data_IF_278166106370
#
_entry.id   IF_278166106370
#
_cell.length_a   1.000
_cell.length_b   1.000
_cell.length_c   1.000
_cell.angle_alpha   90.00
_cell.angle_beta   90.00
_cell.angle_gamma   90.00
#
_symmetry.space_group_name_H-M   'P 1'
#
loop_
_entity.id
_entity.type
_entity.pdbx_description
1 polymer ?
#
# COMPACT_ATOMS: atom_id res chain seq x y z
N UNK A 1 10.63 -25.96 -18.66
CA UNK A 1 10.53 -24.58 -17.87
C UNK A 1 10.81 -25.06 -16.49
N UNK A 2 11.63 -24.89 -15.84
CA UNK A 2 12.04 -25.19 -14.52
C UNK A 2 10.96 -24.75 -13.69
N UNK A 3 10.09 -25.19 -12.88
CA UNK A 3 9.16 -24.67 -11.96
C UNK A 3 10.29 -23.96 -10.77
N UNK A 4 10.58 -22.90 -10.79
CA UNK A 4 11.10 -22.07 -9.19
C UNK A 4 10.26 -21.87 -7.98
N UNK A 5 10.61 -23.23 -7.46
CA UNK A 5 10.24 -23.66 -6.33
C UNK A 5 10.74 -22.62 -4.90
N UNK A 6 11.60 -22.03 -5.30
CA UNK A 6 12.31 -21.09 -4.09
C UNK A 6 11.56 -20.03 -3.81
N UNK A 7 10.73 -19.06 -5.07
CA UNK A 7 9.91 -18.06 -4.61
C UNK A 7 8.59 -18.31 -4.31
N UNK A 8 8.04 -18.93 -4.49
CA UNK A 8 7.07 -19.25 -3.55
C UNK A 8 7.40 -19.51 -2.35
N UNK A 9 8.12 -20.12 -1.99
CA UNK A 9 8.56 -20.46 -0.56
C UNK A 9 9.17 -19.46 0.31
N UNK A 10 10.51 -18.92 -0.74
CA UNK A 10 9.87 -17.04 -0.34
C UNK A 10 9.47 -16.27 0.38
N UNK A 11 7.94 -16.18 -0.76
CA UNK A 11 7.08 -15.44 -0.22
C UNK A 11 6.15 -15.96 1.00
N UNK A 12 6.10 -17.23 1.09
CA UNK A 12 5.57 -17.60 2.26
C UNK A 12 6.14 -17.10 3.50
N UNK A 13 7.73 -17.38 3.60
CA UNK A 13 8.44 -17.57 4.73
C UNK A 13 8.55 -15.55 4.81
N UNK A 14 8.58 -14.27 4.13
CA UNK A 14 8.90 -13.51 4.22
C UNK A 14 7.11 -13.04 4.74
N UNK A 15 6.21 -13.97 4.61
CA UNK A 15 4.88 -13.84 5.27
C UNK A 15 4.80 -14.04 6.76
N UNK A 16 5.14 -15.34 6.46
CA UNK A 16 5.44 -16.09 7.71
C UNK A 16 5.77 -15.50 9.02
N UNK A 17 7.14 -14.44 8.51
CA UNK A 17 8.30 -13.41 9.67
C UNK A 17 7.24 -12.28 9.90
N UNK A 18 6.29 -12.17 9.25
CA UNK A 18 5.76 -10.61 9.51
C UNK A 18 4.09 -10.97 9.87
N UNK A 19 3.57 -12.24 9.83
CA UNK A 19 2.30 -12.76 10.27
C UNK A 19 2.71 -13.02 11.97
N UNK A 20 4.01 -13.03 12.41
CA UNK A 20 4.15 -14.19 13.44
C UNK A 20 4.44 -13.26 14.61
N UNK A 21 3.28 -13.88 15.58
CA UNK A 21 2.81 -12.91 16.79
C UNK A 21 4.30 -13.11 18.24
N UNK A 22 5.12 -14.06 17.59
CA UNK A 22 6.05 -14.94 19.18
C UNK A 22 6.99 -14.18 18.51
N UNK A 23 7.45 -13.83 17.69
CA UNK A 23 9.16 -13.18 17.41
C UNK A 23 9.15 -12.34 16.36
N UNK A 24 9.91 -10.88 16.68
CA UNK A 24 9.98 -9.85 16.01
C UNK A 24 9.08 -8.66 15.13
N UNK A 25 7.91 -9.03 15.27
CA UNK A 25 6.80 -7.56 15.10
C UNK A 25 7.45 -6.88 16.96
N UNK A 26 7.86 -5.66 16.93
CA UNK A 26 8.64 -4.25 17.43
C UNK A 26 7.18 -4.38 18.14
N UNK A 27 6.19 -4.41 19.53
CA UNK A 27 5.29 -4.25 19.98
C UNK A 27 5.11 -2.78 20.70
N UNK A 28 5.07 -2.25 19.82
CA UNK A 28 5.48 -0.15 20.61
C UNK A 28 3.80 0.28 20.89
N UNK A 29 4.14 -0.02 22.46
CA UNK A 29 2.73 0.45 23.61
C UNK A 29 2.83 1.84 23.53
N UNK A 30 2.33 2.81 22.93
CA UNK A 30 2.09 4.34 23.41
C UNK A 30 1.12 4.69 24.19
N UNK A 31 0.89 5.25 25.22
CA UNK A 31 0.07 6.02 26.15
C UNK A 31 -0.08 4.88 27.55
N UNK A 32 -0.78 5.46 28.25
CA UNK A 32 -0.96 5.11 29.47
C UNK A 32 -2.39 4.40 29.58
N UNK A 33 -2.85 3.30 30.51
CA UNK A 33 -4.09 2.78 30.40
C UNK A 33 -5.37 3.72 31.27
N UNK A 34 -6.18 3.52 30.47
CA UNK A 34 -7.33 2.72 29.59
C UNK A 34 -6.94 3.07 28.10
N UNK A 35 -5.67 4.06 27.75
CA UNK A 35 -5.10 4.59 26.32
C UNK A 35 -4.68 3.97 25.52
N UNK A 36 -4.16 2.53 25.88
CA UNK A 36 -2.61 2.68 24.96
C UNK A 36 -2.93 2.08 23.84
N UNK A 37 -1.58 2.42 23.00
CA UNK A 37 -2.27 2.01 21.78
C UNK A 37 -0.97 1.49 21.23
N UNK A 38 -1.09 0.10 20.62
CA UNK A 38 -0.57 -0.69 20.01
C UNK A 38 -0.21 -0.68 18.28
N UNK A 39 1.30 -0.58 18.51
CA UNK A 39 1.44 -0.43 16.98
C UNK A 39 2.96 -1.52 16.70
N UNK A 40 2.74 -2.50 15.56
CA UNK A 40 3.48 -3.44 14.95
C UNK A 40 4.22 -2.73 13.96
N UNK A 41 5.27 -3.02 13.96
CA UNK A 41 6.82 -2.40 13.24
C UNK A 41 6.24 -3.41 11.79
N UNK A 42 6.22 -4.55 11.65
CA UNK A 42 6.39 -4.79 10.04
C UNK A 42 5.15 -4.97 9.10
N UNK A 43 3.62 -4.67 10.55
CA UNK A 43 2.58 -4.68 9.62
C UNK A 43 2.76 -3.12 9.19
N UNK A 44 2.83 -2.07 9.89
CA UNK A 44 3.43 -0.22 9.52
C UNK A 44 4.22 -0.49 8.52
N UNK A 45 5.05 -1.13 8.01
CA UNK A 45 5.99 -0.89 6.77
C UNK A 45 5.22 -1.83 5.83
N UNK A 46 4.42 -2.46 6.12
CA UNK A 46 3.65 -3.50 4.91
C UNK A 46 3.12 -2.51 4.19
N UNK A 47 1.83 -1.75 5.17
CA UNK A 47 0.54 -0.89 5.18
C UNK A 47 1.64 -0.13 4.15
N UNK A 48 3.07 1.04 4.53
CA UNK A 48 3.54 1.93 4.20
C UNK A 48 3.64 1.61 2.81
N UNK A 49 4.29 0.80 2.41
CA UNK A 49 5.54 0.20 1.38
C UNK A 49 4.37 -0.72 0.57
N UNK A 50 2.82 -0.81 0.66
CA UNK A 50 2.18 -1.26 -0.42
C UNK A 50 2.02 -1.68 -2.22
N UNK A 51 2.73 0.06 -2.21
CA UNK A 51 2.62 0.03 -3.71
C UNK A 51 4.02 -1.00 -4.19
N UNK A 52 4.76 -0.86 -3.15
CA UNK A 52 6.21 -1.81 -3.62
C UNK A 52 5.03 -3.65 -3.81
N UNK A 53 5.16 -3.43 -2.47
CA UNK A 53 4.53 -5.28 -2.67
C UNK A 53 3.22 -5.39 -3.65
N UNK A 54 2.41 -4.88 -3.95
CA UNK A 54 1.34 -4.89 -4.74
C UNK A 54 2.40 -5.16 -6.00
N UNK A 55 3.01 -4.01 -6.56
CA UNK A 55 4.09 -4.40 -8.00
C UNK A 55 4.53 -5.29 -7.85
N UNK A 56 5.60 -6.09 -6.94
CA UNK A 56 6.35 -7.28 -6.86
C UNK A 56 5.54 -8.12 -7.17
N UNK A 57 4.52 -8.49 -6.56
CA UNK A 57 3.52 -9.77 -6.30
C UNK A 57 3.18 -9.77 -7.79
N UNK A 58 2.29 -8.44 -8.19
CA UNK A 58 1.84 -8.98 -10.03
C UNK A 58 2.81 -9.07 -10.83
N UNK A 59 4.09 -8.56 -10.53
CA UNK A 59 5.10 -8.45 -11.71
C UNK A 59 5.74 -10.20 -11.75
N UNK A 60 5.23 -10.66 -10.72
CA UNK A 60 5.86 -12.11 -10.67
C UNK A 60 4.71 -13.19 -10.19
N UNK A 61 4.51 -14.67 -11.00
CA UNK A 61 3.38 -15.07 -10.65
C UNK A 61 3.48 -16.56 -9.69
N UNK A 62 4.72 -16.12 -9.20
CA UNK A 62 5.41 -16.97 -8.14
C UNK A 62 5.24 -16.57 -6.88
N UNK A 63 4.59 -15.34 -6.23
CA UNK A 63 4.31 -14.38 -5.01
C UNK A 63 2.76 -14.41 -4.88
N UNK A 64 2.05 -15.31 -5.47
CA UNK A 64 0.49 -15.84 -4.74
C UNK A 64 0.51 -15.67 -3.61
N UNK A 65 1.03 -15.96 -2.63
CA UNK A 65 0.63 -15.47 -0.75
C UNK A 65 1.10 -13.95 -0.99
N UNK A 66 1.95 -13.03 -1.24
CA UNK A 66 2.06 -11.86 -1.49
C UNK A 66 0.82 -11.23 -2.04
N UNK A 67 0.66 -11.57 -3.03
CA UNK A 67 -0.52 -11.13 -4.00
C UNK A 67 -1.97 -11.47 -3.04
N UNK A 68 -1.89 -12.35 -2.78
CA UNK A 68 -3.26 -12.40 -1.54
C UNK A 68 -3.11 -11.61 -0.37
N UNK A 69 -2.08 -11.34 0.10
CA UNK A 69 -2.07 -10.53 0.95
C UNK A 69 -2.29 -9.03 0.69
N UNK A 70 -1.76 -8.10 -0.23
CA UNK A 70 -1.94 -7.16 -1.15
C UNK A 70 -3.91 -7.20 -0.91
N UNK A 71 -4.53 -7.96 -1.70
CA UNK A 71 -5.80 -8.25 -2.55
C UNK A 71 -6.74 -8.00 -0.96
N UNK A 72 -6.55 -8.86 0.21
CA UNK A 72 -7.09 -8.69 1.18
C UNK A 72 -7.30 -7.90 2.13
N UNK A 73 -5.85 -6.97 1.72
CA UNK A 73 -5.37 -5.38 2.99
C UNK A 73 -6.75 -4.63 1.46
N UNK A 74 -6.51 -4.29 0.40
CA UNK A 74 -7.52 -3.51 -0.42
C UNK A 74 -8.66 -3.78 -0.18
N UNK A 75 -9.15 -5.08 -0.13
CA UNK A 75 -10.74 -5.76 0.58
C UNK A 75 -11.04 -5.30 1.42
N UNK A 76 -10.25 -5.05 2.83
CA UNK A 76 -10.42 -5.29 4.09
C UNK A 76 -10.50 -4.09 4.71
N UNK A 77 -9.56 -3.41 4.53
CA UNK A 77 -8.61 -1.86 4.55
C UNK A 77 -8.26 -1.17 4.05
N UNK A 78 -8.95 -0.92 2.71
CA UNK A 78 -8.31 0.23 1.96
C UNK A 78 -8.54 1.42 2.29
N UNK A 79 -8.95 2.28 3.68
CA UNK A 79 -8.72 3.26 4.04
C UNK A 79 -6.88 3.38 4.80
N UNK A 80 -6.68 2.28 4.69
CA UNK A 80 -4.84 2.57 5.25
C UNK A 80 -4.28 2.69 4.07
N UNK A 81 -4.90 2.14 2.60
CA UNK A 81 -4.11 2.79 1.31
C UNK A 81 -3.95 4.23 1.25
N UNK A 82 -5.80 4.28 0.71
CA UNK A 82 -5.92 5.82 0.60
C UNK A 82 -5.23 6.65 2.10
N UNK A 83 -4.85 6.43 2.98
CA UNK A 83 -4.30 7.53 3.64
C UNK A 83 -3.08 7.41 4.00
N UNK A 84 -2.48 5.99 3.15
CA UNK A 84 -1.00 6.08 2.81
C UNK A 84 -0.19 7.40 2.10
N UNK A 85 0.78 7.73 2.58
CA UNK A 85 1.70 8.88 2.18
C UNK A 85 2.10 8.29 0.50
N UNK A 86 2.25 7.25 0.60
CA UNK A 86 2.79 6.67 -0.89
C UNK A 86 1.60 6.58 -1.84
N UNK A 87 0.66 6.65 -1.67
CA UNK A 87 -1.08 6.65 -2.01
C UNK A 87 -0.35 7.50 -4.22
N UNK A 88 -0.22 8.66 -3.61
CA UNK A 88 0.39 9.32 -4.91
C UNK A 88 1.47 8.26 -5.92
N UNK A 89 1.70 7.56 -5.40
CA UNK A 89 2.76 6.69 -6.27
C UNK A 89 2.00 5.51 -6.76
N UNK A 90 0.78 4.78 -6.79
CA UNK A 90 0.07 4.23 -7.53
C UNK A 90 0.59 3.61 -8.48
N UNK A 91 0.86 2.59 -9.17
CA UNK A 91 0.63 2.10 -10.15
C UNK A 91 -1.22 2.86 -10.97
N UNK A 92 -1.16 2.82 -11.93
CA UNK A 92 -2.54 3.07 -12.66
C UNK A 92 -3.44 1.67 -12.78
N UNK A 93 -3.21 0.63 -12.72
CA UNK A 93 -3.36 -1.08 -12.54
C UNK A 93 -3.79 -0.82 -10.50
N UNK A 94 -3.22 -1.01 -9.82
CA UNK A 94 -3.20 -0.97 -8.42
C UNK A 94 -4.45 0.45 -8.00
N UNK A 95 -4.67 1.36 -8.51
CA UNK A 95 -5.54 2.53 -8.24
C UNK A 95 -6.64 2.15 -8.90
N UNK A 96 -7.03 1.32 -10.18
CA UNK A 96 -8.33 1.24 -10.94
C UNK A 96 -8.81 -0.06 -9.85
N UNK A 97 -7.98 -1.06 -9.44
CA UNK A 97 -8.32 -2.19 -8.39
C UNK A 97 -8.37 -1.87 -7.07
N UNK A 98 -8.04 -0.71 -6.28
CA UNK A 98 -8.31 -0.34 -5.61
C UNK A 98 -9.99 0.42 -5.30
N UNK A 99 -10.35 1.22 -6.56
CA UNK A 99 -11.13 2.18 -6.72
C UNK A 99 -12.81 1.04 -7.19
N UNK A 100 -12.05 -0.21 -7.65
CA UNK A 100 -13.33 -1.22 -7.84
C UNK A 100 -14.07 -1.43 -6.85
N UNK A 101 -13.14 -1.79 -5.61
CA UNK A 101 -13.70 -2.39 -4.50
C UNK A 101 -14.69 -1.28 -3.67
N UNK A 102 -16.01 -0.88 -4.36
CA UNK A 102 -16.80 -0.01 -3.85
C UNK A 102 -17.38 0.25 -2.56
N UNK A 103 -16.76 -0.55 -1.53
CA UNK A 103 -16.92 -0.87 -0.36
C UNK A 103 -15.92 -0.16 0.75
N UNK A 104 -16.15 1.09 0.91
CA UNK A 104 -14.98 2.26 1.59
C UNK A 104 -15.51 2.17 2.48
N UNK A 105 -15.05 2.49 4.10
CA UNK A 105 -15.18 3.51 5.16
C UNK A 105 -14.97 4.82 4.93
N UNK A 106 -14.24 5.68 3.71
CA UNK A 106 -13.77 6.42 3.78
C UNK A 106 -15.70 6.91 3.03
N UNK A 107 -15.20 8.42 3.01
CA UNK A 107 -16.74 9.50 1.96
C UNK A 107 -16.26 9.57 0.40
N UNK A 108 -17.17 9.53 -0.15
CA UNK A 108 -16.83 9.53 -1.77
C UNK A 108 -16.22 11.23 -1.94
N UNK A 109 -16.17 12.30 -1.54
CA UNK A 109 -15.50 12.89 -1.88
C UNK A 109 -13.90 12.87 -1.31
N UNK A 110 -13.48 12.19 -0.04
CA UNK A 110 -12.35 12.30 0.29
C UNK A 110 -11.40 11.33 -1.01
N UNK A 111 -12.26 10.22 -1.27
CA UNK A 111 -11.67 9.22 -2.36
C UNK A 111 -11.55 10.36 -3.61
N UNK A 112 -12.64 11.13 -4.36
CA UNK A 112 -12.15 12.04 -5.45
C UNK A 112 -11.21 13.05 -5.00
N UNK A 113 -10.38 13.62 -3.93
CA UNK A 113 -9.74 13.80 -3.83
C UNK A 113 -8.51 13.63 -3.62
N UNK A 114 -8.40 12.44 -2.90
CA UNK A 114 -7.05 11.60 -3.19
C UNK A 114 -6.93 11.42 -4.95
N UNK A 115 -7.68 10.63 -5.23
CA UNK A 115 -7.35 10.68 -6.81
C UNK A 115 -7.20 11.59 -7.74
N UNK A 116 -7.69 12.67 -7.91
CA UNK A 116 -7.00 13.83 -8.14
C UNK A 116 -5.25 14.53 -7.41
N UNK A 117 -5.31 14.35 -6.23
CA UNK A 117 -4.32 14.32 -5.87
C UNK A 117 -2.89 13.59 -7.05
N UNK A 118 -3.30 12.56 -6.79
CA UNK A 118 -2.39 11.31 -7.35
C UNK A 118 -2.84 11.47 -9.22
N UNK A 119 -3.89 12.27 -9.53
CA UNK A 119 -3.84 12.44 -11.11
C UNK A 119 -2.65 13.50 -11.31
N UNK A 120 -2.51 14.42 -10.55
CA UNK A 120 -2.05 16.00 -10.55
C UNK A 120 -1.00 15.47 -10.15
N UNK A 121 0.09 14.19 -9.50
CA UNK A 121 1.20 13.78 -9.06
C UNK A 121 1.75 12.88 -10.71
N UNK A 122 0.94 12.38 -11.04
CA UNK A 122 1.34 11.45 -12.40
C UNK A 122 1.52 12.97 -13.60
N UNK A 123 0.72 13.72 -13.24
CA UNK A 123 0.52 14.55 -14.69
C UNK A 123 0.63 15.93 -13.80
N UNK A 124 1.63 16.30 -13.80
CA UNK A 124 2.55 17.67 -13.04
C UNK A 124 2.18 19.03 -14.03
N UNK A 125 2.04 18.36 -14.87
CA UNK A 125 1.59 20.00 -16.25
C UNK A 125 -0.05 20.36 -15.84
N UNK A 126 -0.83 19.36 -15.05
CA UNK A 126 -1.85 19.98 -14.47
C UNK A 126 -2.44 20.61 -13.37
N UNK A 127 -0.86 20.71 -12.76
CA UNK A 127 -0.87 21.82 -11.46
C UNK A 127 -1.51 22.87 -12.02
N UNK A 128 -2.63 23.69 -11.32
CA UNK A 128 -2.86 24.83 -11.33
C UNK A 128 -1.67 25.86 -10.43
N UNK A 129 -0.65 25.38 -9.87
CA UNK A 129 0.06 26.23 -9.90
C UNK A 129 1.18 26.95 -10.36
N UNK A 130 1.44 27.93 -11.11
CA UNK A 130 2.07 28.54 -12.10
C UNK A 130 3.37 28.59 -12.00
N UNK A 131 3.75 28.22 -10.60
CA UNK A 131 5.43 27.82 -10.93
C UNK A 131 5.79 26.49 -11.22
N UNK A 132 4.66 25.93 -11.00
CA UNK A 132 4.88 24.30 -11.71
C UNK A 132 5.93 23.86 -12.88
N UNK A 133 5.26 24.71 -13.25
CA UNK A 133 6.13 24.66 -15.49
C UNK A 133 7.48 25.76 -15.47
N UNK A 134 7.89 26.45 -14.47
CA UNK A 134 9.06 26.92 -14.55
C UNK A 134 10.30 25.99 -13.85
N UNK A 135 10.08 25.22 -13.14
CA UNK A 135 10.78 23.94 -12.66
C UNK A 135 11.40 22.87 -13.88
N UNK A 136 10.59 22.80 -14.64
CA UNK A 136 11.34 21.20 -15.63
C UNK A 136 11.66 22.14 -17.15
N UNK A 137 12.26 23.42 -17.06
CA UNK A 137 13.03 24.34 -18.18
C UNK A 137 14.36 24.55 -17.73
N UNK A 138 15.20 23.80 -16.95
CA UNK A 138 16.23 23.94 -16.50
C UNK A 138 17.37 23.37 -17.02
#
# INVERSE_FOLDING_TARGET
MYDNKFLPKLSHNLLEILEDNEFYDITIEVGNEPYVKISRTHMDWMEQNFNLLYKTSFENNSFMELRNFCTELMSKEPEKIFNSIDFISLSENCLISLIQHDNFQISDIQVWERILKWGIAQNPELSSDPNFHLNNIA
#
